data_IF_039732926252
#
_entry.id   IF_039732926252
#
_cell.length_a   1.000
_cell.length_b   1.000
_cell.length_c   1.000
_cell.angle_alpha   90.00
_cell.angle_beta   90.00
_cell.angle_gamma   90.00
#
_symmetry.space_group_name_H-M   'P 1'
#
loop_
_entity.id
_entity.type
_entity.pdbx_description
1 polymer ?
#
# COMPACT_ATOMS: atom_id res chain seq x y z
N UNK A 1 -16.31 5.69 -35.76
CA UNK A 1 -15.75 5.69 -34.16
C UNK A 1 -16.93 4.95 -33.41
N UNK A 2 -17.40 3.98 -32.78
CA UNK A 2 -18.31 3.69 -32.03
C UNK A 2 -17.73 4.12 -30.55
N UNK A 3 -18.30 4.82 -29.91
CA UNK A 3 -18.31 5.39 -28.40
C UNK A 3 -18.40 4.02 -27.63
N UNK A 4 -17.15 3.56 -27.28
CA UNK A 4 -17.67 2.36 -26.34
C UNK A 4 -17.88 2.92 -24.64
N UNK A 5 -19.46 2.45 -24.67
CA UNK A 5 -20.35 3.08 -23.51
C UNK A 5 -19.72 1.82 -22.38
N UNK A 6 -18.95 3.11 -21.40
CA UNK A 6 -18.33 1.98 -20.45
C UNK A 6 -19.24 1.58 -19.46
N UNK A 7 -19.36 0.71 -19.03
CA UNK A 7 -20.22 -0.11 -18.15
C UNK A 7 -19.98 0.21 -16.76
N UNK A 8 -20.71 0.45 -15.63
CA UNK A 8 -20.79 0.87 -14.66
C UNK A 8 -20.44 0.11 -13.69
N UNK A 9 -19.65 -0.50 -13.10
CA UNK A 9 -19.35 -1.09 -12.31
C UNK A 9 -18.14 -0.41 -10.95
N UNK A 10 -18.97 -1.01 -9.86
CA UNK A 10 -18.47 -0.49 -8.38
C UNK A 10 -18.00 -1.64 -7.30
N UNK A 11 -17.29 -1.56 -6.67
CA UNK A 11 -16.86 -2.19 -5.71
C UNK A 11 -17.04 -1.73 -4.40
N UNK A 12 -17.68 -2.09 -3.22
CA UNK A 12 -17.85 -1.26 -1.64
C UNK A 12 -17.36 -2.45 -1.06
N UNK A 13 -16.07 -2.39 0.07
CA UNK A 13 -15.48 -3.27 0.85
C UNK A 13 -16.48 -3.14 2.30
N UNK A 14 -16.71 -3.67 3.03
CA UNK A 14 -17.19 -3.36 4.60
C UNK A 14 -16.32 -4.56 5.13
N UNK A 15 -15.75 -3.87 6.42
CA UNK A 15 -15.39 -4.90 7.48
C UNK A 15 -15.88 -4.15 8.49
N UNK A 16 -16.33 -5.49 9.56
CA UNK A 16 -16.03 -5.47 11.18
C UNK A 16 -15.09 -6.35 12.15
N UNK A 17 -14.93 -6.26 12.99
CA UNK A 17 -13.97 -6.90 14.51
C UNK A 17 -14.92 -6.94 15.18
N UNK A 18 -14.68 -8.32 15.92
CA UNK A 18 -15.00 -8.76 17.09
C UNK A 18 -13.77 -8.51 18.23
N UNK A 19 -14.74 -7.65 18.96
CA UNK A 19 -13.75 -6.60 19.86
C UNK A 19 -13.73 -7.38 21.44
N UNK A 20 -12.88 -7.93 21.66
CA UNK A 20 -12.82 -9.07 22.77
C UNK A 20 -11.68 -8.19 23.78
N UNK A 21 -12.00 -8.18 25.16
CA UNK A 21 -11.04 -8.18 26.10
C UNK A 21 -12.02 -8.76 27.52
N UNK A 22 -11.51 -8.21 29.08
CA UNK A 22 -12.23 -8.63 30.04
C UNK A 22 -13.55 -7.91 29.98
N UNK A 23 -13.96 -6.89 29.41
CA UNK A 23 -15.10 -6.07 30.07
C UNK A 23 -16.10 -6.44 28.22
N UNK A 24 -15.73 -6.31 27.37
CA UNK A 24 -16.10 -6.08 26.15
C UNK A 24 -16.02 -7.12 25.24
N UNK A 25 -17.07 -7.87 24.64
CA UNK A 25 -17.34 -9.26 23.63
C UNK A 25 -18.13 -8.77 22.57
N UNK A 26 -17.81 -7.62 22.08
CA UNK A 26 -18.87 -7.46 20.78
C UNK A 26 -18.22 -6.76 19.41
N UNK A 27 -19.28 -7.30 18.25
CA UNK A 27 -18.96 -6.70 17.13
C UNK A 27 -18.94 -5.30 17.04
N UNK A 28 -17.77 -4.33 16.71
CA UNK A 28 -17.78 -3.48 15.84
C UNK A 28 -18.66 -2.69 14.88
N UNK A 29 -19.08 -1.86 14.55
CA UNK A 29 -20.07 -1.19 13.09
C UNK A 29 -19.59 -1.71 12.08
N UNK A 30 -19.94 -1.96 10.70
CA UNK A 30 -19.34 -2.04 9.45
C UNK A 30 -18.79 -0.37 9.43
N UNK A 31 -17.40 -1.06 9.12
CA UNK A 31 -16.69 0.53 8.12
C UNK A 31 -16.26 -0.02 7.00
N UNK A 32 -16.74 0.85 6.01
CA UNK A 32 -16.34 1.21 4.66
C UNK A 32 -15.54 1.74 4.58
N UNK A 33 -14.79 0.99 3.36
CA UNK A 33 -13.46 1.32 3.27
C UNK A 33 -13.45 2.45 1.66
N UNK A 34 -14.93 2.82 1.64
CA UNK A 34 -15.03 3.47 0.52
C UNK A 34 -15.35 2.92 -0.79
N UNK A 35 -15.54 3.57 -1.55
CA UNK A 35 -15.81 3.20 -3.39
C UNK A 35 -14.65 2.98 -4.09
N UNK A 36 -14.84 2.43 -4.94
CA UNK A 36 -13.65 1.85 -5.62
C UNK A 36 -14.32 1.33 -7.14
N UNK A 37 -13.50 2.22 -8.27
CA UNK A 37 -14.02 1.42 -9.78
C UNK A 37 -12.85 2.40 -10.73
N UNK A 38 -12.41 0.87 -11.57
CA UNK A 38 -11.72 1.62 -12.45
C UNK A 38 -11.90 2.64 -13.37
N UNK A 39 -13.14 3.01 -13.51
CA UNK A 39 -13.77 3.89 -14.53
C UNK A 39 -14.49 5.27 -13.73
N UNK A 40 -14.76 4.91 -13.04
CA UNK A 40 -15.02 6.18 -12.26
C UNK A 40 -14.46 6.73 -11.36
N UNK A 41 -14.95 8.32 -10.22
CA UNK A 41 -14.61 8.55 -9.21
C UNK A 41 -14.68 7.82 -8.19
N UNK A 42 -13.85 7.67 -7.50
CA UNK A 42 -13.28 6.47 -6.31
C UNK A 42 -13.09 7.14 -5.19
N UNK A 43 -13.27 7.14 -3.81
CA UNK A 43 -13.75 7.49 -2.78
C UNK A 43 -13.75 6.53 -1.24
N UNK A 44 -12.24 6.99 -0.70
CA UNK A 44 -12.36 6.53 0.24
C UNK A 44 -13.20 7.46 1.57
N UNK A 45 -13.61 6.39 2.93
CA UNK A 45 -14.08 7.32 3.78
C UNK A 45 -13.53 6.71 5.21
N UNK A 46 -13.43 8.21 5.78
CA UNK A 46 -12.57 7.45 7.43
C UNK A 46 -13.86 8.10 8.64
N UNK A 47 -14.11 7.35 9.39
CA UNK A 47 -14.85 7.10 10.29
C UNK A 47 -13.88 6.65 11.50
N UNK A 48 -15.04 7.20 12.69
CA UNK A 48 -14.83 6.90 13.98
C UNK A 48 -15.65 6.28 14.96
N UNK A 49 -15.92 5.17 15.37
CA UNK A 49 -16.82 4.95 16.68
C UNK A 49 -16.35 4.72 17.89
N UNK A 50 -16.43 4.14 18.85
CA UNK A 50 -16.59 3.69 20.33
C UNK A 50 -15.33 2.81 20.01
N UNK A 51 -15.36 1.79 19.29
CA UNK A 51 -14.56 0.70 19.34
C UNK A 51 -13.25 1.06 18.24
N UNK A 52 -13.48 1.46 17.71
CA UNK A 52 -12.42 1.22 16.22
C UNK A 52 -12.47 2.95 15.41
N UNK A 53 -11.25 3.07 15.18
CA UNK A 53 -11.67 4.05 13.67
C UNK A 53 -10.46 3.74 12.23
N UNK A 54 -11.20 3.79 11.61
CA UNK A 54 -10.78 3.71 10.13
C UNK A 54 -10.90 5.18 9.56
N UNK A 55 -9.31 5.68 9.03
CA UNK A 55 -8.56 6.25 8.34
C UNK A 55 -7.80 6.02 7.43
N UNK A 56 -8.81 6.18 6.25
CA UNK A 56 -8.54 5.60 4.58
C UNK A 56 -8.62 3.97 4.46
N UNK A 57 -7.65 3.62 4.41
CA UNK A 57 -7.48 2.15 4.31
C UNK A 57 -6.99 1.25 5.23
N UNK A 58 -6.72 2.08 6.63
CA UNK A 58 -6.35 1.77 7.59
C UNK A 58 -7.40 1.55 9.22
N UNK A 59 -8.04 0.11 9.66
CA UNK A 59 -8.41 0.25 10.22
C UNK A 59 -7.92 0.17 11.84
N UNK A 60 -8.03 0.81 12.74
CA UNK A 60 -7.22 0.20 13.87
C UNK A 60 -8.51 0.26 15.13
N UNK A 61 -8.28 -1.08 16.01
CA UNK A 61 -8.46 -1.13 17.44
C UNK A 61 -8.24 0.07 18.64
N UNK A 62 -9.87 0.70 18.86
CA UNK A 62 -9.48 2.03 19.78
C UNK A 62 -9.27 1.42 20.82
N UNK A 63 -8.68 0.71 22.09
CA UNK A 63 -9.00 0.52 23.26
C UNK A 63 -7.99 1.27 23.96
N UNK A 64 -8.40 1.57 25.32
CA UNK A 64 -7.88 1.90 26.59
C UNK A 64 -7.24 1.32 27.16
N UNK A 65 -7.30 -0.19 27.36
CA UNK A 65 -7.03 -1.09 28.36
C UNK A 65 -6.24 -2.68 27.33
N UNK A 66 -6.23 -2.17 26.22
CA UNK A 66 -5.49 -3.32 25.32
C UNK A 66 -6.29 -4.55 24.59
N UNK A 67 -7.77 -3.86 24.29
CA UNK A 67 -8.63 -4.70 23.65
C UNK A 67 -7.68 -4.54 21.84
N UNK A 68 -8.43 -5.95 21.61
CA UNK A 68 -7.58 -6.89 20.25
C UNK A 68 -9.05 -7.24 19.72
N UNK A 69 -9.23 -7.45 17.93
CA UNK A 69 -9.86 -8.02 17.67
C UNK A 69 -9.06 -9.09 17.30
N UNK A 70 -10.38 -10.46 17.53
CA UNK A 70 -9.95 -12.08 17.64
C UNK A 70 -10.61 -12.20 16.55
N UNK A 71 -11.64 -11.85 15.66
CA UNK A 71 -12.23 -12.04 14.63
C UNK A 71 -12.41 -10.80 13.68
N UNK A 72 -12.91 -11.19 12.15
CA UNK A 72 -12.85 -10.18 11.48
C UNK A 72 -14.21 -10.76 10.48
N UNK A 73 -14.83 -9.99 9.95
CA UNK A 73 -15.76 -9.98 8.72
C UNK A 73 -15.59 -8.81 8.03
N UNK A 74 -15.93 -9.42 6.55
CA UNK A 74 -15.53 -8.85 4.94
C UNK A 74 -16.68 -9.51 4.46
N UNK A 75 -17.62 -8.00 4.22
CA UNK A 75 -18.64 -8.05 2.81
C UNK A 75 -17.99 -7.63 1.47
N UNK A 76 -18.04 -7.86 0.65
CA UNK A 76 -18.26 -7.15 -0.70
C UNK A 76 -19.32 -6.86 -1.53
N UNK A 77 -19.65 -5.57 -1.66
CA UNK A 77 -20.22 -5.42 -2.61
C UNK A 77 -20.43 -4.54 -3.92
N UNK A 78 -20.67 -6.11 -4.99
CA UNK A 78 -20.44 -5.53 -6.48
C UNK A 78 -21.95 -5.06 -6.80
N UNK A 79 -22.03 -3.56 -7.80
CA UNK A 79 -22.80 -3.15 -8.22
C UNK A 79 -22.41 -2.99 -10.16
N UNK A 80 -23.38 -2.95 -10.96
CA UNK A 80 -22.91 -2.68 -12.53
C UNK A 80 -24.52 -2.04 -12.69
N UNK A 81 -24.54 -1.28 -13.87
CA UNK A 81 -25.68 -0.88 -14.49
C UNK A 81 -26.05 -1.52 -15.60
N UNK A 82 -25.30 -2.54 -15.92
CA UNK A 82 -25.71 -3.28 -17.37
C UNK A 82 -25.77 -4.65 -16.45
N UNK A 83 -27.25 -5.52 -16.06
CA UNK A 83 -27.78 -6.93 -16.32
C UNK A 83 -27.01 -7.89 -16.69
N UNK A 84 -26.41 -7.96 -18.07
CA UNK A 84 -25.59 -8.57 -18.97
C UNK A 84 -24.29 -8.49 -18.31
N UNK A 85 -23.85 -7.75 -17.42
CA UNK A 85 -22.28 -7.53 -17.23
C UNK A 85 -22.07 -8.38 -15.72
N UNK A 86 -21.25 -9.58 -15.53
CA UNK A 86 -21.05 -9.87 -14.05
C UNK A 86 -19.74 -9.09 -13.67
N UNK A 87 -20.14 -9.06 -12.20
CA UNK A 87 -18.41 -8.42 -11.92
C UNK A 87 -18.06 -9.07 -11.20
N UNK A 88 -16.66 -9.78 -11.32
CA UNK A 88 -15.98 -10.85 -10.14
C UNK A 88 -15.28 -10.00 -9.46
N UNK A 89 -14.95 -10.78 -8.30
CA UNK A 89 -14.08 -10.51 -7.26
C UNK A 89 -12.76 -11.53 -7.96
N UNK A 90 -11.87 -11.10 -8.25
CA UNK A 90 -10.85 -12.36 -8.70
C UNK A 90 -9.96 -12.38 -7.28
N UNK A 91 -9.63 -11.33 -7.01
CA UNK A 91 -8.77 -11.40 -5.81
C UNK A 91 -8.96 -10.79 -4.38
N UNK A 92 -9.10 -11.16 -3.25
CA UNK A 92 -9.24 -10.07 -2.24
C UNK A 92 -8.40 -10.71 -1.23
N UNK A 93 -7.50 -9.40 -0.48
CA UNK A 93 -6.58 -9.56 0.23
C UNK A 93 -7.04 -8.50 1.63
N UNK A 94 -6.21 -9.21 2.96
CA UNK A 94 -6.30 -7.83 3.61
C UNK A 94 -5.15 -8.29 4.92
N UNK A 95 -4.76 -7.34 5.42
CA UNK A 95 -3.32 -7.75 6.32
C UNK A 95 -3.70 -6.98 7.65
N UNK A 96 -3.31 -8.19 8.43
CA UNK A 96 -3.85 -7.67 10.02
C UNK A 96 -2.31 -7.84 10.97
N UNK A 97 -2.04 -6.64 11.83
CA UNK A 97 -1.27 -7.09 12.57
C UNK A 97 -1.60 -6.54 13.79
N UNK A 98 -1.10 -7.24 15.01
CA UNK A 98 -1.17 -7.43 16.52
C UNK A 98 0.26 -6.50 16.95
N UNK A 99 -0.60 -4.99 17.13
CA UNK A 99 0.59 -3.73 17.95
C UNK A 99 0.83 -4.10 19.16
N UNK A 100 0.15 -5.02 19.79
CA UNK A 100 0.48 -5.19 21.33
C UNK A 100 1.58 -6.65 21.80
N UNK A 101 1.28 -7.25 20.77
CA UNK A 101 1.61 -8.85 20.40
C UNK A 101 2.16 -8.53 19.30
N UNK A 102 3.28 -8.52 18.71
CA UNK A 102 3.68 -9.44 17.51
C UNK A 102 3.77 -10.49 17.09
N UNK A 103 2.93 -10.59 16.05
CA UNK A 103 2.95 -12.02 15.99
C UNK A 103 3.88 -11.90 14.40
N UNK A 104 5.46 -12.88 14.39
CA UNK A 104 6.53 -12.74 13.71
C UNK A 104 5.21 -13.78 12.38
N UNK A 105 6.13 -13.81 11.34
CA UNK A 105 5.70 -14.82 10.39
C UNK A 105 6.37 -15.75 10.39
N UNK A 106 6.10 -16.94 10.49
CA UNK A 106 6.65 -18.49 10.89
C UNK A 106 7.55 -18.82 9.10
N UNK A 107 8.39 -19.35 8.95
CA UNK A 107 8.86 -19.87 7.63
C UNK A 107 8.92 -21.48 7.54
N UNK A 108 8.59 -22.29 6.81
CA UNK A 108 8.92 -23.75 6.65
C UNK A 108 10.60 -23.93 6.54
N UNK A 109 11.25 -22.67 5.77
CA UNK A 109 12.47 -22.93 5.38
C UNK A 109 13.43 -21.77 5.94
N UNK A 110 14.51 -22.30 6.44
CA UNK A 110 15.74 -21.74 7.07
C UNK A 110 16.43 -20.87 5.85
N UNK A 111 16.35 -19.68 6.09
CA UNK A 111 17.29 -19.47 4.46
C UNK A 111 18.33 -18.42 4.95
N UNK A 112 19.33 -18.51 5.01
CA UNK A 112 20.20 -17.38 5.25
C UNK A 112 20.23 -15.88 4.65
N UNK A 113 19.95 -15.07 5.59
CA UNK A 113 19.94 -14.17 4.49
C UNK A 113 20.65 -12.54 5.25
N UNK A 114 21.66 -13.32 5.68
CA UNK A 114 22.90 -12.02 6.41
C UNK A 114 23.49 -11.82 4.84
N UNK A 115 23.85 -11.01 5.00
CA UNK A 115 25.20 -9.99 4.23
C UNK A 115 24.53 -10.36 2.27
N UNK A 116 23.47 -10.52 2.13
CA UNK A 116 22.29 -10.36 0.79
C UNK A 116 23.34 -9.15 -0.22
N UNK A 117 23.81 -9.99 -1.68
CA UNK A 117 24.10 -9.24 -2.42
C UNK A 117 23.00 -9.74 -3.38
N UNK A 118 22.27 -8.97 -3.72
CA UNK A 118 20.97 -9.11 -4.52
C UNK A 118 20.19 -7.90 -4.83
N UNK A 119 20.55 -7.75 -6.50
CA UNK A 119 20.36 -6.37 -6.89
C UNK A 119 19.41 -6.56 -8.27
N UNK A 120 17.66 -6.72 -7.58
CA UNK A 120 16.26 -6.76 -9.02
C UNK A 120 16.03 -5.84 -9.52
N UNK A 121 16.56 -5.99 -11.20
CA UNK A 121 16.55 -5.23 -12.12
C UNK A 121 15.01 -4.36 -12.45
N UNK A 122 15.17 -2.87 -11.72
CA UNK A 122 13.87 -2.51 -11.85
C UNK A 122 13.87 -1.20 -12.39
N UNK A 123 12.98 -0.98 -13.57
CA UNK A 123 13.19 0.65 -13.95
C UNK A 123 12.73 1.59 -13.42
N UNK A 124 13.97 2.44 -13.02
CA UNK A 124 13.46 3.63 -12.22
C UNK A 124 13.04 4.99 -12.56
N UNK A 125 12.03 5.18 -12.65
CA UNK A 125 10.90 6.56 -12.79
C UNK A 125 11.12 7.67 -11.63
N UNK A 126 11.05 8.72 -12.52
CA UNK A 126 11.42 9.96 -11.38
C UNK A 126 9.96 10.48 -11.82
N UNK A 127 8.77 11.05 -10.27
CA UNK A 127 8.22 11.97 -10.30
C UNK A 127 8.36 12.79 -10.87
N UNK A 128 9.25 13.70 -10.51
CA UNK A 128 10.06 15.19 -11.27
C UNK A 128 9.80 15.66 -11.89
N UNK A 129 10.01 14.92 -12.93
CA UNK A 129 9.51 15.20 -14.47
C UNK A 129 8.33 14.81 -15.09
N UNK A 130 7.18 14.82 -14.01
CA UNK A 130 5.94 14.47 -14.29
C UNK A 130 4.80 15.94 -14.29
N UNK A 131 3.44 15.81 -14.24
CA UNK A 131 3.02 17.13 -14.11
C UNK A 131 2.91 18.07 -13.27
N UNK A 132 3.57 18.98 -13.19
CA UNK A 132 3.73 19.79 -12.11
C UNK A 132 2.58 20.22 -10.80
N UNK A 133 1.48 20.06 -11.49
CA UNK A 133 0.56 20.15 -10.63
C UNK A 133 0.12 18.47 -9.59
N UNK A 134 0.93 17.79 -9.59
CA UNK A 134 0.98 16.35 -8.68
C UNK A 134 2.15 15.83 -8.98
N UNK A 135 3.62 16.29 -9.37
CA UNK A 135 4.75 15.35 -9.14
C UNK A 135 4.53 15.48 -7.36
N UNK A 136 4.73 16.73 -6.79
CA UNK A 136 5.03 16.42 -5.20
C UNK A 136 4.14 15.25 -4.62
N UNK A 137 3.66 14.91 -4.91
CA UNK A 137 2.33 13.90 -4.73
C UNK A 137 1.94 12.42 -5.17
N UNK A 138 2.64 12.23 -6.50
CA UNK A 138 2.63 10.90 -7.15
C UNK A 138 3.63 10.01 -6.17
N UNK A 139 4.34 9.85 -5.29
CA UNK A 139 5.11 8.82 -5.19
C UNK A 139 4.38 7.85 -5.18
N UNK A 140 3.09 7.49 -4.46
CA UNK A 140 2.30 5.73 -4.30
C UNK A 140 2.71 5.71 -6.14
N UNK A 141 1.69 6.16 -6.83
CA UNK A 141 1.75 5.39 -8.41
C UNK A 141 3.00 5.75 -8.64
N UNK A 142 4.04 6.33 -8.65
CA UNK A 142 5.09 6.18 -9.27
C UNK A 142 5.90 4.87 -8.72
N UNK A 143 5.60 4.73 -7.49
CA UNK A 143 6.59 3.43 -6.88
C UNK A 143 5.69 2.18 -7.46
N UNK A 144 4.37 2.26 -7.58
CA UNK A 144 3.65 1.28 -7.81
C UNK A 144 4.00 0.92 -10.08
N UNK A 145 4.21 2.04 -10.72
CA UNK A 145 4.61 1.73 -11.71
C UNK A 145 5.41 1.22 -12.36
N UNK A 146 6.86 1.95 -11.25
CA UNK A 146 8.08 1.12 -11.37
C UNK A 146 7.62 -0.82 -11.01
N UNK A 147 7.30 -0.90 -10.04
CA UNK A 147 6.96 -2.44 -9.95
C UNK A 147 6.12 -3.22 -10.99
N UNK A 148 5.13 -2.26 -11.89
CA UNK A 148 4.21 -2.89 -12.76
C UNK A 148 5.16 -2.61 -13.91
N UNK A 149 6.32 -2.01 -14.69
CA UNK A 149 7.25 -2.05 -15.47
C UNK A 149 8.10 -3.60 -15.40
N UNK A 150 8.48 -3.32 -14.65
CA UNK A 150 9.22 -4.71 -13.61
C UNK A 150 8.72 -6.35 -14.12
N UNK A 151 7.27 -6.37 -14.29
CA UNK A 151 6.65 -6.64 -14.90
C UNK A 151 6.21 -7.10 -16.02
N UNK A 152 6.58 -6.05 -17.28
CA UNK A 152 6.31 -5.60 -18.47
C UNK A 152 5.07 -4.75 -18.94
N UNK A 153 4.35 -3.94 -17.92
CA UNK A 153 3.76 -3.35 -18.50
C UNK A 153 4.56 -1.78 -18.56
N UNK A 154 5.71 -2.03 -19.40
CA UNK A 154 6.34 -0.65 -20.06
C UNK A 154 5.91 0.41 -20.56
N UNK A 155 4.39 0.30 -20.75
CA UNK A 155 4.12 1.67 -21.44
C UNK A 155 3.09 2.65 -20.58
N UNK A 156 3.29 1.95 -18.83
CA UNK A 156 2.31 2.86 -18.09
C UNK A 156 3.28 4.13 -18.02
N UNK A 157 2.36 5.43 -17.82
CA UNK A 157 3.16 6.35 -17.32
C UNK A 157 2.33 6.40 -15.99
N UNK A 158 3.72 7.15 -14.74
CA UNK A 158 2.78 7.44 -13.55
C UNK A 158 2.00 8.54 -13.36
N UNK A 159 1.56 9.08 -14.68
CA UNK A 159 0.19 10.34 -14.25
C UNK A 159 -0.59 9.48 -14.56
N UNK A 160 -0.60 8.50 -15.47
CA UNK A 160 -1.74 7.69 -15.76
C UNK A 160 -2.51 7.16 -14.48
N UNK A 161 -1.22 6.62 -14.14
CA UNK A 161 -1.59 5.25 -12.72
C UNK A 161 -1.76 6.44 -11.43
N UNK A 162 -1.62 7.94 -11.56
CA UNK A 162 -2.16 8.49 -10.54
C UNK A 162 -3.76 8.78 -10.74
N UNK A 163 -3.92 9.12 -12.36
CA UNK A 163 -5.10 9.16 -12.38
C UNK A 163 -6.32 8.26 -12.21
N UNK A 164 -5.92 7.43 -12.78
CA UNK A 164 -6.55 5.83 -11.80
C UNK A 164 -6.48 5.45 -10.48
N UNK A 165 -5.82 5.97 -9.63
CA UNK A 165 -5.51 5.64 -8.31
C UNK A 165 -6.31 7.02 -7.09
N UNK A 166 -6.25 8.17 -7.99
CA UNK A 166 -6.89 9.36 -7.13
C UNK A 166 -8.21 8.80 -6.12
N UNK A 167 -8.12 9.28 -5.40
CA UNK A 167 -9.01 9.37 -4.16
C UNK A 167 -9.50 10.57 -3.98
N UNK A 168 -10.57 10.90 -4.33
CA UNK A 168 -11.50 12.17 -3.77
C UNK A 168 -11.52 12.58 -2.86
N UNK A 169 -11.27 11.94 -2.06
CA UNK A 169 -11.32 12.65 -0.12
C UNK A 169 -9.92 12.22 0.39
N UNK A 170 -8.72 11.45 0.00
CA UNK A 170 -7.70 11.57 0.19
C UNK A 170 -6.26 12.04 -0.91
N UNK A 171 -6.44 12.06 -1.60
CA UNK A 171 -5.61 12.26 -3.16
C UNK A 171 -4.80 11.09 -3.71
N UNK A 172 -3.53 10.78 -3.78
CA UNK A 172 -2.48 9.60 -4.79
C UNK A 172 -2.26 8.92 -3.28
N UNK A 173 -2.82 8.88 -2.15
CA UNK A 173 -1.93 8.01 -1.43
C UNK A 173 -3.04 6.57 -0.31
N UNK A 174 -3.77 6.41 -1.49
CA UNK A 174 -4.47 5.66 -1.05
C UNK A 174 -4.00 4.11 -1.60
N UNK A 175 -3.09 3.21 -0.49
CA UNK A 175 -2.67 2.42 -0.93
C UNK A 175 -3.40 1.10 -1.51
N UNK A 176 -4.55 0.85 -1.10
CA UNK A 176 -5.86 0.09 -1.15
C UNK A 176 -6.07 0.21 -2.57
N UNK A 177 -6.60 1.63 -3.13
CA UNK A 177 -6.68 1.84 -4.72
C UNK A 177 -5.38 1.34 -5.21
N UNK A 178 -4.60 1.97 -4.62
CA UNK A 178 -3.26 1.33 -6.12
C UNK A 178 -3.60 -0.08 -5.97
N UNK A 179 -3.12 -0.98 -5.00
CA UNK A 179 -3.41 -2.14 -5.39
C UNK A 179 -4.56 -2.92 -6.07
N UNK A 180 -5.50 -2.57 -5.87
CA UNK A 180 -6.59 -2.80 -6.97
C UNK A 180 -7.14 -1.81 -8.17
N UNK A 181 -5.63 -1.40 -8.80
CA UNK A 181 -5.35 -1.00 -10.35
C UNK A 181 -4.68 -1.59 -10.52
N UNK A 182 -3.33 -2.42 -10.07
CA UNK A 182 -2.26 -3.39 -10.25
C UNK A 182 -3.20 -4.67 -10.60
N UNK A 183 -4.34 -4.78 -9.62
CA UNK A 183 -5.27 -6.09 -9.76
C UNK A 183 -5.71 -5.80 -11.00
N UNK A 184 -6.11 -5.02 -11.64
CA UNK A 184 -7.00 -4.53 -13.00
C UNK A 184 -6.08 -5.16 -14.25
N UNK A 185 -4.80 -4.72 -14.13
CA UNK A 185 -3.70 -5.56 -14.87
C UNK A 185 -3.17 -7.25 -14.77
N UNK A 186 -3.88 -7.67 -13.81
CA UNK A 186 -3.72 -9.11 -13.70
C UNK A 186 -2.86 -9.44 -12.75
N UNK A 187 -2.07 -8.58 -11.97
CA UNK A 187 -1.83 -8.85 -10.36
C UNK A 187 -2.26 -9.26 -9.57
N UNK A 188 -1.61 -10.30 -8.83
CA UNK A 188 -1.66 -10.35 -7.39
C UNK A 188 -1.25 -9.26 -6.52
N UNK A 189 -1.69 -7.78 -6.03
CA UNK A 189 -0.84 -7.20 -5.41
C UNK A 189 -1.76 -6.39 -4.14
N UNK A 190 -1.25 -6.79 -3.20
CA UNK A 190 -1.36 -6.48 -1.66
C UNK A 190 -0.60 -5.57 -1.32
N UNK A 191 -1.09 -5.03 0.13
CA UNK A 191 -0.49 -4.64 1.23
C UNK A 191 0.34 -5.73 2.08
N UNK A 192 1.55 -5.79 2.96
CA UNK A 192 1.71 -6.60 4.12
C UNK A 192 2.62 -5.26 5.03
N UNK A 193 2.22 -6.01 6.26
CA UNK A 193 3.16 -5.69 7.29
C UNK A 193 4.53 -5.97 7.33
N UNK A 194 5.82 -6.10 6.97
CA UNK A 194 6.82 -7.07 6.92
C UNK A 194 7.63 -6.19 7.87
N UNK A 195 8.97 -7.36 8.42
CA UNK A 195 10.07 -6.24 9.45
C UNK A 195 11.36 -6.70 8.41
N UNK A 196 12.48 -6.57 8.75
CA UNK A 196 13.13 -6.65 7.77
C UNK A 196 13.95 -8.08 7.30
N UNK A 197 13.55 -8.83 8.41
CA UNK A 197 14.02 -10.09 7.48
C UNK A 197 12.63 -10.83 6.89
N UNK A 198 11.48 -10.36 6.87
CA UNK A 198 10.56 -10.77 5.71
C UNK A 198 10.32 -10.01 4.73
N UNK A 199 11.26 -8.68 4.58
CA UNK A 199 11.49 -7.80 3.19
C UNK A 199 12.79 -8.79 2.52
N UNK A 200 14.01 -8.84 3.15
CA UNK A 200 14.65 -9.39 2.96
C UNK A 200 14.38 -11.11 1.86
N UNK A 201 13.72 -11.92 2.93
CA UNK A 201 13.31 -12.75 1.68
C UNK A 201 12.36 -12.46 1.07
N UNK A 202 11.72 -11.44 0.79
CA UNK A 202 10.84 -11.18 -0.73
C UNK A 202 11.97 -11.01 -1.56
N UNK A 203 12.96 -10.05 -1.08
CA UNK A 203 14.10 -9.45 -2.44
C UNK A 203 14.66 -11.11 -2.40
N UNK A 204 15.10 -11.85 -2.06
CA UNK A 204 15.51 -13.12 -1.67
C UNK A 204 15.48 -14.04 -3.10
N UNK A 205 13.54 -13.96 -3.23
CA UNK A 205 12.80 -14.74 -3.61
C UNK A 205 12.82 -13.84 -5.18
N UNK A 206 13.05 -12.85 -5.50
CA UNK A 206 13.17 -11.88 -6.81
C UNK A 206 12.24 -11.17 -7.05
N UNK A 207 11.42 -10.39 -5.30
CA UNK A 207 10.73 -9.38 -5.77
C UNK A 207 10.58 -7.91 -5.21
N UNK A 208 11.00 -7.12 -6.14
CA UNK A 208 11.13 -6.15 -5.26
C UNK A 208 9.81 -5.38 -4.77
N UNK A 209 10.05 -4.86 -3.39
CA UNK A 209 9.08 -4.20 -2.62
C UNK A 209 9.00 -2.64 -2.74
N UNK A 210 7.80 -2.38 -2.67
CA UNK A 210 7.30 -1.04 -2.61
C UNK A 210 7.19 -0.72 -0.85
N UNK A 211 7.92 0.11 -0.49
CA UNK A 211 8.20 0.44 1.18
C UNK A 211 7.90 1.90 1.34
N UNK A 212 6.73 2.44 2.38
CA UNK A 212 6.28 3.44 2.95
C UNK A 212 7.77 3.61 4.07
N UNK A 213 8.53 5.27 3.59
CA UNK A 213 9.47 5.61 4.41
C UNK A 213 9.07 6.95 4.86
N UNK A 214 9.72 7.55 6.08
CA UNK A 214 9.81 8.51 7.33
C UNK A 214 10.72 9.12 7.25
N UNK A 215 11.05 10.06 6.95
CA UNK A 215 12.65 11.10 7.55
C UNK A 215 12.77 12.40 7.89
N UNK A 216 13.60 13.15 7.82
CA UNK A 216 14.14 14.40 7.78
C UNK A 216 15.63 14.31 7.40
N UNK A 217 15.52 15.64 6.64
CA UNK A 217 16.82 15.83 6.22
C UNK A 217 17.35 17.21 6.55
N UNK A 218 17.35 17.56 7.86
CA UNK A 218 18.04 18.33 8.51
C UNK A 218 18.11 17.68 10.02
N UNK A 219 19.51 17.81 10.47
CA UNK A 219 20.00 16.95 11.30
C UNK A 219 19.29 17.36 12.45
N UNK A 220 19.74 18.41 12.85
CA UNK A 220 19.13 19.43 14.20
C UNK A 220 17.42 19.79 13.87
N UNK A 221 16.50 19.55 12.73
CA UNK A 221 15.27 19.76 12.97
C UNK A 221 14.44 19.25 14.50
N UNK A 222 13.67 19.29 14.83
CA UNK A 222 12.41 18.95 15.90
C UNK A 222 11.53 18.03 15.47
N UNK A 223 11.85 17.63 14.22
CA UNK A 223 11.15 16.48 13.41
C UNK A 223 11.77 15.13 14.56
N UNK A 224 10.92 14.22 14.90
CA UNK A 224 10.57 12.76 15.51
C UNK A 224 11.10 11.71 14.69
N UNK A 225 11.67 11.95 13.17
CA UNK A 225 11.96 11.35 12.28
C UNK A 225 13.48 11.35 11.75
N UNK A 226 13.63 10.18 12.08
CA UNK A 226 15.40 9.43 11.76
C UNK A 226 16.03 10.50 10.63
N UNK A 227 17.06 11.27 10.71
CA UNK A 227 17.85 11.99 9.93
C UNK A 227 18.66 11.33 8.52
N UNK A 228 18.28 11.69 7.62
CA UNK A 228 18.90 10.88 6.11
C UNK A 228 19.60 11.82 5.24
N UNK A 229 20.91 11.84 5.00
CA UNK A 229 21.69 13.04 4.13
C UNK A 229 21.48 12.89 3.11
N UNK A 230 21.29 13.83 2.46
CA UNK A 230 20.89 14.13 0.95
C UNK A 230 19.49 13.94 0.72
N UNK A 231 18.59 13.87 1.99
CA UNK A 231 17.44 13.67 1.38
C UNK A 231 16.52 14.61 0.74
N UNK A 232 15.57 14.65 0.00
CA UNK A 232 15.06 15.71 -1.14
C UNK A 232 14.26 16.67 0.40
N UNK A 233 14.25 16.13 1.55
CA UNK A 233 13.27 17.19 2.25
C UNK A 233 12.57 16.41 3.36
N UNK A 234 11.85 16.79 4.42
CA UNK A 234 11.34 16.11 5.94
C UNK A 234 10.25 15.55 4.99
N UNK A 235 9.88 14.25 5.41
CA UNK A 235 8.47 13.60 5.14
C UNK A 235 7.99 12.19 6.38
N UNK A 236 6.33 12.50 6.63
CA UNK A 236 6.26 11.44 7.55
C UNK A 236 5.33 10.35 6.56
N UNK A 237 5.53 10.11 5.00
CA UNK A 237 5.56 9.09 4.80
C UNK A 237 5.63 9.54 2.83
N UNK A 238 6.61 8.76 2.48
CA UNK A 238 7.20 8.64 0.77
C UNK A 238 7.03 6.93 0.61
N UNK A 239 6.68 7.09 -0.51
CA UNK A 239 7.05 5.30 -1.09
C UNK A 239 7.61 5.22 -2.14
N UNK A 240 9.01 4.39 -1.93
CA UNK A 240 10.28 4.46 -2.71
C UNK A 240 9.97 2.68 -2.76
N UNK A 241 10.83 2.13 -4.24
CA UNK A 241 11.00 0.62 -4.19
C UNK A 241 12.49 0.03 -3.71
N UNK A 242 12.42 -1.09 -2.90
CA UNK A 242 13.04 -2.07 -2.74
C UNK A 242 13.46 -2.92 -3.48
N UNK A 243 14.50 -2.48 -3.98
CA UNK A 243 15.31 -3.20 -5.10
C UNK A 243 16.43 -4.47 -4.69
N UNK A 244 16.83 -4.58 -3.87
CA UNK A 244 18.05 -5.33 -3.48
C UNK A 244 18.78 -5.13 -2.20
N UNK A 245 19.47 -5.78 -1.87
CA UNK A 245 20.77 -5.45 -0.33
C UNK A 245 21.80 -5.80 -1.13
N UNK A 246 23.40 -5.05 -0.78
CA UNK A 246 24.40 -5.06 -0.92
C UNK A 246 25.31 -4.88 0.30
N UNK A 247 26.38 -5.50 0.15
CA UNK A 247 27.36 -4.93 1.39
C UNK A 247 28.67 -4.58 0.98
N UNK A 248 29.16 -3.26 1.37
CA UNK A 248 30.41 -2.74 1.05
C UNK A 248 30.83 -2.43 1.99
N UNK A 249 32.19 -2.25 2.50
CA UNK A 249 33.30 -2.48 3.83
C UNK A 249 32.28 -3.03 5.01
N UNK A 250 32.14 -4.43 4.85
CA UNK A 250 31.80 -5.46 5.85
C UNK A 250 30.05 -4.73 6.44
N UNK A 251 29.55 -2.88 5.92
CA UNK A 251 28.19 -2.76 6.12
C UNK A 251 27.46 -3.15 5.10
N UNK A 252 25.92 -3.40 5.80
CA UNK A 252 25.01 -3.64 4.69
C UNK A 252 24.48 -2.84 4.23
N UNK A 253 23.58 -2.45 3.29
CA UNK A 253 23.11 -1.32 2.55
C UNK A 253 21.61 -1.94 1.65
N UNK A 254 20.92 -1.01 1.65
CA UNK A 254 19.56 -1.13 1.00
C UNK A 254 19.65 -0.73 -0.36
N UNK A 255 18.89 -1.15 -1.25
CA UNK A 255 19.46 -0.76 -2.45
C UNK A 255 17.44 -0.34 -3.33
N UNK A 256 17.56 1.27 -3.28
CA UNK A 256 16.45 1.78 -3.55
C UNK A 256 16.64 2.63 -5.28
N UNK A 257 14.99 2.12 -5.60
CA UNK A 257 14.89 3.08 -6.30
C UNK A 257 13.99 4.51 -5.62
N UNK A 258 14.48 5.40 -5.80
CA UNK A 258 13.56 6.48 -5.04
C UNK A 258 12.77 7.64 -6.38
N UNK A 259 11.55 7.73 -6.07
CA UNK A 259 10.29 8.58 -7.28
C UNK A 259 11.03 9.71 -7.29
N UNK A 260 11.29 10.63 -6.05
CA UNK A 260 12.13 11.71 -6.11
C UNK A 260 13.28 12.15 -6.93
N UNK A 261 14.12 11.08 -7.41
CA UNK A 261 15.57 10.81 -7.79
C UNK A 261 15.26 11.47 -8.88
N UNK A 262 15.95 12.87 -9.40
CA UNK A 262 16.11 13.23 -10.38
C UNK A 262 16.08 12.12 -11.88
#
# INVERSE_FOLDING_TARGET
>A
MSKKVLTYQQARVLVNHFVEDEEVQTWTDWFSWGIWSPHIARKSISRTDTLAKLDVDTLTIRGSKGETASKVQVKVILKTDDPSVTTVVRYLHGTLKNTINPILKEYEEEIDLTNLDINIETPALSQMIRDPRSRNSICSPTTVTMLLHRYGETHLLPDELAQNTYDNSYGFGNWSFAMAIAGSYGYKAYIDFLNMEDLKREIYNGYPVGVSVRYRHIEDSTSPYPYVEGAPGTTAGHLIVVTGFTVIDGVEYVLVNDPFAP
#
